data_IF_694579073272
#
_entry.id   IF_694579073272
#
_cell.length_a   1.000
_cell.length_b   1.000
_cell.length_c   1.000
_cell.angle_alpha   90.00
_cell.angle_beta   90.00
_cell.angle_gamma   90.00
#
_symmetry.space_group_name_H-M   'P 1'
#
loop_
_entity.id
_entity.type
_entity.pdbx_description
1 polymer ?
#
# COMPACT_ATOMS: atom_id res chain seq x y z
N UNK A 1 -17.92 -3.33 25.70
CA UNK A 1 -16.36 -3.55 25.92
C UNK A 1 -16.06 -3.38 23.78
N UNK A 2 -15.32 -2.48 23.08
CA UNK A 2 -14.63 -2.85 21.88
C UNK A 2 -13.57 -3.54 22.35
N UNK A 3 -13.98 -4.83 21.66
CA UNK A 3 -12.55 -6.01 21.69
C UNK A 3 -11.43 -5.16 21.22
N UNK A 4 -9.73 -5.25 21.72
CA UNK A 4 -8.89 -4.98 20.99
C UNK A 4 -8.16 -5.86 20.32
N UNK A 5 -7.84 -5.56 18.85
CA UNK A 5 -7.42 -6.81 18.22
C UNK A 5 -6.16 -6.00 18.24
N UNK A 6 -5.34 -7.45 18.46
CA UNK A 6 -4.14 -7.52 18.11
C UNK A 6 -3.57 -8.03 16.68
N UNK A 7 -2.21 -7.33 16.16
CA UNK A 7 -1.65 -7.82 15.06
C UNK A 7 -0.38 -8.10 15.44
N UNK A 8 0.43 -9.16 15.07
CA UNK A 8 1.82 -9.19 14.86
C UNK A 8 2.39 -8.61 13.37
N UNK A 9 3.36 -7.51 13.50
CA UNK A 9 3.40 -6.61 12.54
C UNK A 9 5.15 -6.51 12.58
N UNK A 10 5.55 -6.44 11.16
CA UNK A 10 6.84 -6.53 11.13
C UNK A 10 7.33 -5.35 10.88
N UNK A 11 8.76 -5.14 10.57
CA UNK A 11 9.13 -3.88 10.16
C UNK A 11 10.36 -3.33 9.55
N UNK A 12 10.39 -2.67 8.36
CA UNK A 12 12.03 -2.94 7.53
C UNK A 12 12.04 -1.45 7.29
N UNK A 13 13.28 -0.88 7.06
CA UNK A 13 13.48 -0.21 6.32
C UNK A 13 13.98 -0.19 4.93
N UNK A 14 13.84 0.55 4.24
CA UNK A 14 13.98 0.32 2.79
C UNK A 14 14.98 1.42 2.04
N UNK A 15 15.88 0.83 1.97
CA UNK A 15 16.95 2.30 1.70
C UNK A 15 17.32 2.53 0.10
N UNK A 16 17.01 3.73 -0.35
CA UNK A 16 18.02 4.03 -1.38
C UNK A 16 18.33 5.67 -1.23
N UNK A 17 18.55 6.35 -2.50
CA UNK A 17 18.79 7.97 -1.84
C UNK A 17 17.88 8.26 -0.96
N UNK A 18 16.36 7.84 -0.88
CA UNK A 18 15.67 8.26 0.05
C UNK A 18 15.57 6.98 1.10
N UNK A 19 14.83 7.13 2.40
CA UNK A 19 14.83 6.00 3.34
C UNK A 19 13.30 6.07 3.67
N UNK A 20 12.71 4.72 3.32
CA UNK A 20 11.35 4.31 3.51
C UNK A 20 11.29 3.14 4.62
N UNK A 21 10.44 3.36 5.69
CA UNK A 21 9.62 2.57 6.28
C UNK A 21 8.54 1.83 6.10
N UNK A 22 8.77 0.45 6.21
CA UNK A 22 7.82 -0.19 6.21
C UNK A 22 7.19 -1.23 7.54
N UNK A 23 5.81 -1.34 8.04
CA UNK A 23 5.72 -1.59 8.90
C UNK A 23 4.22 -2.65 7.81
N UNK A 24 4.25 -3.83 8.48
CA UNK A 24 2.93 -4.64 7.59
C UNK A 24 2.59 -5.51 8.63
N UNK A 25 1.75 -6.35 8.94
CA UNK A 25 0.90 -7.24 9.70
C UNK A 25 -0.22 -7.53 9.18
N UNK A 26 -0.71 -9.37 9.70
CA UNK A 26 -1.87 -9.36 9.66
C UNK A 26 -2.46 -10.02 10.48
N UNK A 27 -3.57 -10.48 11.10
CA UNK A 27 -4.01 -11.75 11.45
C UNK A 27 -5.10 -12.53 11.53
N UNK A 28 -5.71 -12.14 9.94
CA UNK A 28 -6.20 -13.05 9.33
C UNK A 28 -5.82 -14.01 8.45
N UNK A 29 -6.53 -15.29 8.08
CA UNK A 29 -7.26 -15.37 7.96
C UNK A 29 -7.94 -15.44 9.88
N UNK A 30 -9.49 -15.00 9.62
CA UNK A 30 -10.30 -15.64 10.22
C UNK A 30 -11.57 -16.16 10.29
N UNK A 31 -11.79 -16.38 8.78
CA UNK A 31 -12.97 -17.16 8.53
C UNK A 31 -14.47 -16.13 8.38
N UNK A 32 -14.08 -15.33 7.73
CA UNK A 32 -14.97 -14.16 7.58
C UNK A 32 -14.93 -12.60 7.08
N UNK A 33 -15.40 -11.86 7.16
CA UNK A 33 -15.34 -10.03 7.01
C UNK A 33 -14.97 -9.46 7.61
N UNK A 34 -14.74 -8.58 8.18
CA UNK A 34 -14.59 -7.47 9.08
C UNK A 34 -15.28 -7.99 10.02
N UNK A 35 -16.67 -8.41 10.66
CA UNK A 35 -16.58 -8.72 11.40
C UNK A 35 -16.74 -9.74 12.58
N UNK A 36 -15.58 -10.97 11.41
CA UNK A 36 -14.93 -12.10 12.11
C UNK A 36 -13.42 -11.54 12.64
N UNK A 37 -13.34 -10.67 12.97
CA UNK A 37 -12.00 -9.79 13.66
C UNK A 37 -10.73 -10.10 13.26
N UNK A 38 -10.47 -9.83 11.50
CA UNK A 38 -9.29 -10.14 10.90
C UNK A 38 -8.68 -8.86 10.84
N UNK A 39 -7.24 -8.76 10.86
CA UNK A 39 -7.18 -7.02 10.56
C UNK A 39 -5.97 -7.31 9.72
N UNK A 40 -5.88 -6.40 8.70
CA UNK A 40 -4.06 -6.10 7.97
C UNK A 40 -4.11 -4.61 8.26
N UNK A 41 -2.75 -4.25 8.60
CA UNK A 41 -2.20 -3.13 8.90
C UNK A 41 -1.01 -2.89 7.50
N UNK A 42 -1.26 -2.01 6.61
CA UNK A 42 -0.20 -1.45 6.03
C UNK A 42 0.35 0.18 6.28
N UNK A 43 1.55 0.25 6.43
CA UNK A 43 2.17 1.60 6.71
C UNK A 43 3.50 1.79 6.43
N UNK A 44 3.54 3.25 5.87
CA UNK A 44 4.68 3.45 4.77
C UNK A 44 5.23 4.79 6.11
N UNK A 45 6.36 4.96 6.22
CA UNK A 45 6.26 6.26 6.47
C UNK A 45 7.84 6.60 6.10
N UNK A 46 8.24 8.23 6.04
CA UNK A 46 9.45 9.00 5.69
C UNK A 46 10.49 8.89 6.56
N UNK A 47 11.38 8.02 6.27
CA UNK A 47 12.49 8.14 6.87
C UNK A 47 14.11 8.82 7.02
N UNK A 48 13.67 9.90 5.75
CA UNK A 48 14.97 10.62 5.31
C UNK A 48 14.56 10.50 4.32
N UNK A 49 14.80 11.79 3.26
CA UNK A 49 14.44 12.05 1.71
C UNK A 49 13.29 11.51 0.93
N UNK A 50 12.04 10.86 1.65
CA UNK A 50 11.05 10.98 0.86
C UNK A 50 10.28 11.82 0.59
N UNK A 51 10.12 11.88 -0.81
CA UNK A 51 8.96 13.45 -1.27
C UNK A 51 8.18 12.46 -2.14
N UNK A 52 6.51 12.77 -1.54
CA UNK A 52 5.23 12.44 -1.83
C UNK A 52 4.23 13.26 -1.51
N UNK A 53 3.10 12.87 -2.32
CA UNK A 53 1.22 13.35 -2.07
C UNK A 53 0.59 12.27 -1.77
N UNK A 54 -0.20 12.33 -1.26
CA UNK A 54 -1.07 10.98 -0.52
C UNK A 54 -2.60 11.63 -0.85
N UNK A 55 -2.53 11.17 -2.09
CA UNK A 55 -4.58 11.94 -2.43
C UNK A 55 -5.47 10.45 -1.95
N UNK A 56 -6.25 10.92 -1.42
CA UNK A 56 -7.58 10.15 -0.65
C UNK A 56 -8.79 10.78 -1.26
N UNK A 57 -9.83 9.98 -2.11
CA UNK A 57 -10.99 10.26 -2.21
C UNK A 57 -12.01 9.52 -1.18
N UNK A 58 -12.47 10.37 -0.53
CA UNK A 58 -13.71 10.28 0.32
C UNK A 58 -15.11 9.60 -0.15
N UNK A 59 -15.96 9.13 0.98
CA UNK A 59 -17.56 8.56 0.42
C UNK A 59 -18.22 9.31 0.05
N UNK A 60 -17.73 10.61 -0.02
CA UNK A 60 -18.32 11.48 -0.53
C UNK A 60 -18.17 11.58 -2.28
N UNK A 61 -17.09 11.42 -2.17
CA UNK A 61 -16.31 12.10 -3.73
C UNK A 61 -15.36 13.36 -3.53
N UNK A 62 -15.20 13.59 -2.58
CA UNK A 62 -14.01 14.73 -2.54
C UNK A 62 -12.46 14.51 -1.92
N UNK A 63 -11.95 15.08 -3.27
CA UNK A 63 -10.38 14.75 -3.45
C UNK A 63 -9.74 15.43 -1.85
N UNK A 64 -8.76 14.80 -1.20
CA UNK A 64 -7.75 15.22 -0.45
C UNK A 64 -6.95 15.09 -0.21
N UNK A 65 -5.47 15.69 -0.64
CA UNK A 65 -4.23 15.72 -1.01
C UNK A 65 -3.78 16.11 0.23
N UNK A 66 -2.42 15.23 0.41
CA UNK A 66 -1.52 15.50 1.69
C UNK A 66 -0.13 15.15 1.32
N UNK A 67 0.11 16.51 1.25
CA UNK A 67 1.44 16.84 1.09
C UNK A 67 2.63 16.52 1.93
N UNK A 68 3.91 15.83 1.28
CA UNK A 68 4.71 15.22 1.61
C UNK A 68 4.48 15.23 3.75
N UNK A 69 3.50 14.04 3.82
CA UNK A 69 3.09 13.18 5.30
C UNK A 69 4.37 12.81 5.71
N UNK A 70 4.85 12.56 7.31
CA UNK A 70 5.39 12.06 7.31
C UNK A 70 5.12 10.42 7.38
N UNK A 71 3.72 10.18 7.55
CA UNK A 71 3.26 8.28 7.49
C UNK A 71 1.73 8.37 6.65
N UNK A 72 1.55 7.38 5.93
CA UNK A 72 0.33 6.71 5.85
C UNK A 72 0.40 5.03 6.39
N UNK A 73 -0.83 5.01 6.72
CA UNK A 73 -1.76 3.67 7.24
C UNK A 73 -2.91 3.21 7.01
N UNK A 74 -2.99 1.77 6.45
CA UNK A 74 -3.83 1.53 5.96
C UNK A 74 -4.67 -0.01 6.67
N UNK A 75 -5.76 0.40 7.35
CA UNK A 75 -6.26 -0.98 8.26
C UNK A 75 -7.03 -1.17 7.48
N UNK A 76 -7.38 -2.72 7.00
CA UNK A 76 -8.28 -3.46 6.30
C UNK A 76 -8.68 -4.45 6.94
N UNK A 77 -9.81 -4.86 7.21
CA UNK A 77 -10.85 -5.48 8.13
C UNK A 77 -11.45 -6.67 7.24
N UNK A 78 -10.95 -8.70 7.80
CA UNK A 78 -11.72 -9.58 6.89
C UNK A 78 -10.30 -10.08 6.17
N UNK A 79 -10.82 -11.51 5.86
CA UNK A 79 -10.09 -11.72 4.90
C UNK A 79 -10.03 -11.56 3.32
N UNK A 80 -11.56 -11.03 2.90
CA UNK A 80 -11.61 -11.00 1.58
C UNK A 80 -11.01 -9.51 1.24
N UNK A 81 -10.56 -8.90 2.29
CA UNK A 81 -9.97 -7.25 1.51
C UNK A 81 -8.00 -7.59 1.82
N UNK A 82 -8.09 -8.64 2.68
CA UNK A 82 -6.24 -8.68 2.81
C UNK A 82 -6.22 -9.54 1.69
N UNK A 83 -7.30 -10.27 0.72
CA UNK A 83 -6.84 -11.67 -0.15
C UNK A 83 -6.83 -10.39 -1.35
N UNK A 84 -7.66 -9.34 -1.76
CA UNK A 84 -8.19 -8.58 -2.66
C UNK A 84 -7.34 -7.43 -2.66
N UNK A 85 -6.33 -7.33 -1.24
CA UNK A 85 -5.45 -6.32 -1.35
C UNK A 85 -4.20 -6.84 -1.49
N UNK A 86 -3.79 -7.55 -1.43
CA UNK A 86 -2.86 -8.59 -2.11
C UNK A 86 -2.56 -8.77 -2.92
N UNK A 87 -3.64 -9.15 -4.32
CA UNK A 87 -3.66 -9.10 -5.64
C UNK A 87 -3.55 -7.44 -6.31
N UNK A 88 -4.04 -7.00 -5.58
CA UNK A 88 -3.59 -4.98 -5.74
C UNK A 88 -2.64 -4.74 -6.09
N UNK A 89 -1.55 -4.97 -4.38
CA UNK A 89 -0.47 -4.86 -4.75
C UNK A 89 0.67 -5.82 -5.74
N UNK A 90 0.49 -6.74 -5.47
CA UNK A 90 1.05 -7.83 -7.12
C UNK A 90 0.96 -7.62 -7.40
N UNK A 91 -0.31 -6.77 -8.75
CA UNK A 91 -0.54 -6.28 -9.85
C UNK A 91 0.16 -4.62 -9.78
N UNK A 92 0.32 -4.24 -8.97
CA UNK A 92 0.96 -2.80 -8.98
C UNK A 92 2.36 -2.83 -9.11
N UNK A 93 2.92 -3.69 -8.31
CA UNK A 93 4.45 -4.04 -8.57
C UNK A 93 4.46 -4.47 -9.64
N UNK A 94 3.78 -5.51 -10.25
CA UNK A 94 4.12 -5.98 -11.74
C UNK A 94 4.54 -4.57 -12.84
N UNK A 95 3.38 -4.42 -12.66
CA UNK A 95 3.25 -2.70 -13.43
C UNK A 95 4.58 -1.76 -13.47
N UNK A 96 4.42 -1.60 -12.38
CA UNK A 96 5.55 -0.51 -11.40
C UNK A 96 7.07 -0.94 -12.48
N UNK A 97 7.36 -2.11 -12.02
CA UNK A 97 8.87 -3.37 -12.27
C UNK A 97 8.86 -3.21 -14.04
N UNK A 98 7.98 -3.22 -14.59
CA UNK A 98 7.63 -3.77 -16.50
C UNK A 98 7.95 -2.34 -16.79
N UNK A 99 7.02 -1.18 -15.94
CA UNK A 99 7.85 0.29 -16.49
C UNK A 99 9.20 1.22 -16.44
N UNK A 100 9.48 0.46 -14.80
CA UNK A 100 10.79 1.29 -14.42
C UNK A 100 12.29 0.25 -15.43
N UNK A 101 12.10 -0.83 -15.82
CA UNK A 101 13.01 -1.88 -16.04
C UNK A 101 13.12 -2.23 -17.85
N UNK A 102 11.93 -2.26 -18.59
CA UNK A 102 11.63 -2.40 -19.90
C UNK A 102 11.73 -1.09 -20.67
N UNK A 103 12.15 -0.44 -20.35
CA UNK A 103 12.24 0.81 -21.35
C UNK A 103 12.90 1.15 -22.35
N UNK A 104 13.21 -0.15 -23.04
CA UNK A 104 13.90 -0.03 -24.84
C UNK A 104 13.58 -1.30 -25.24
N UNK A 105 11.84 -0.92 -25.34
CA UNK A 105 11.31 -1.96 -26.45
C UNK A 105 11.20 -0.43 -27.79
N UNK A 106 12.24 -0.32 -28.60
CA UNK A 106 11.85 1.06 -29.51
C UNK A 106 10.27 0.73 -30.53
N UNK A 107 9.84 2.12 -30.53
CA UNK A 107 8.60 2.38 -31.59
C UNK A 107 9.10 3.25 -32.21
N UNK A 108 9.60 2.63 -33.15
CA UNK A 108 9.39 2.80 -34.53
C UNK A 108 8.24 3.24 -35.49
N UNK A 109 7.57 4.56 -35.10
CA UNK A 109 6.90 5.35 -35.66
C UNK A 109 7.06 5.27 -37.13
N UNK A 110 6.71 4.84 -38.33
CA UNK A 110 6.52 5.05 -39.25
C UNK A 110 5.44 5.76 -39.81
N UNK A 111 5.74 7.04 -40.37
CA UNK A 111 4.70 7.44 -40.68
C UNK A 111 4.42 7.28 -42.15
N UNK A 112 3.04 7.04 -42.44
CA UNK A 112 2.49 7.28 -44.08
C UNK A 112 1.77 8.37 -43.81
#
# INVERSE_FOLDING_TARGET
>A
MKKTIEIEAFYKLIGGLNQLGVKVGTNAPKGGDSGAGGRTLIQLSEQGGTVWDVGVVDEHGEEHVFSSPTEISITLGGDSELETTIRALEFAVAVLKKQAHDGEAKTHKTAL
#
